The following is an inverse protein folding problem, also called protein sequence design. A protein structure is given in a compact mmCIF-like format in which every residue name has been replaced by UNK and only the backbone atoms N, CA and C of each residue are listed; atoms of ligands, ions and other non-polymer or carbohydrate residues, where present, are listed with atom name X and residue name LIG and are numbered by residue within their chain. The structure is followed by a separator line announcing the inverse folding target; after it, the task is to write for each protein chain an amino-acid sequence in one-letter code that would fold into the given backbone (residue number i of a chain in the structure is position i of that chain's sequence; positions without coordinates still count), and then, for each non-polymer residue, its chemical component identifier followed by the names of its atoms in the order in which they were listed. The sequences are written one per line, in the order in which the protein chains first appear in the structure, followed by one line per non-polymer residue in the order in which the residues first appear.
data_IF_761585006792
#
_entry.id   IF_761585006792
#
_cell.length_a   1.000
_cell.length_b   1.000
_cell.length_c   1.000
_cell.angle_alpha   90.00
_cell.angle_beta   90.00
_cell.angle_gamma   90.00
#
_symmetry.space_group_name_H-M   'P 1'
#
loop_
_entity.id
_entity.type
_entity.pdbx_description
1 polymer ?
#
# COMPACT_ATOMS: atom_id res chain seq x y z
N UNK A 1 -50.09 56.59 -7.30
CA UNK A 1 -49.45 55.71 -8.68
C UNK A 1 -48.75 54.58 -7.66
N UNK A 2 -49.05 53.24 -8.39
CA UNK A 2 -48.24 51.57 -7.96
C UNK A 2 -46.93 51.72 -7.78
N UNK A 3 -46.04 51.52 -7.70
CA UNK A 3 -44.52 51.31 -7.41
C UNK A 3 -44.30 50.40 -8.65
N UNK A 4 -43.20 50.75 -9.50
CA UNK A 4 -42.78 50.19 -10.55
C UNK A 4 -42.91 48.59 -10.21
N UNK A 5 -42.73 47.65 -11.21
CA UNK A 5 -42.76 46.44 -11.61
C UNK A 5 -40.85 45.97 -10.90
N UNK A 6 -40.24 45.73 -10.04
CA UNK A 6 -39.42 45.00 -10.22
C UNK A 6 -38.69 44.41 -10.85
N UNK A 7 -37.80 44.61 -11.68
CA UNK A 7 -37.04 43.89 -12.79
C UNK A 7 -37.14 42.31 -12.55
N UNK A 8 -37.33 41.41 -13.62
CA UNK A 8 -37.50 40.14 -12.92
C UNK A 8 -35.61 39.48 -13.64
N UNK A 9 -35.13 39.37 -12.20
CA UNK A 9 -33.95 38.99 -12.57
C UNK A 9 -33.76 37.55 -13.42
N UNK A 10 -32.99 37.86 -14.57
CA UNK A 10 -32.83 37.19 -15.58
C UNK A 10 -31.98 35.58 -15.30
N UNK A 11 -32.73 34.20 -15.25
CA UNK A 11 -32.00 33.14 -14.48
C UNK A 11 -30.53 33.27 -15.32
N UNK A 12 -29.43 33.01 -14.28
CA UNK A 12 -28.48 33.07 -14.95
C UNK A 12 -28.35 32.01 -15.95
N UNK A 13 -27.14 32.13 -16.46
CA UNK A 13 -27.09 30.96 -18.07
C UNK A 13 -26.33 29.75 -16.65
N UNK A 14 -27.64 28.65 -16.81
CA UNK A 14 -26.90 27.30 -16.25
C UNK A 14 -26.19 26.69 -17.49
N UNK A 15 -25.07 26.41 -16.67
CA UNK A 15 -24.21 25.42 -17.88
C UNK A 15 -24.76 24.15 -17.99
N UNK A 16 -24.56 23.30 -18.87
CA UNK A 16 -24.87 22.01 -19.05
C UNK A 16 -24.17 20.91 -18.42
N UNK A 17 -25.09 20.16 -18.02
CA UNK A 17 -24.01 19.06 -16.77
C UNK A 17 -22.72 18.67 -17.45
N UNK A 18 -22.72 18.35 -19.27
CA UNK A 18 -21.76 17.41 -19.34
C UNK A 18 -20.32 18.65 -19.52
N UNK A 19 -20.91 20.28 -19.47
CA UNK A 19 -19.31 21.39 -19.36
C UNK A 19 -19.32 21.59 -17.97
N UNK A 20 -20.23 20.88 -16.97
CA UNK A 20 -19.56 21.32 -15.24
C UNK A 20 -19.02 20.01 -14.90
N UNK A 21 -18.78 18.73 -15.81
CA UNK A 21 -18.38 17.21 -15.87
C UNK A 21 -17.09 17.74 -16.48
N UNK A 22 -16.85 17.69 -17.37
CA UNK A 22 -15.50 18.58 -18.11
C UNK A 22 -14.58 19.13 -17.04
N UNK A 23 -15.46 19.95 -16.00
CA UNK A 23 -14.45 21.15 -15.59
C UNK A 23 -13.94 20.29 -14.36
N UNK A 24 -14.86 19.51 -13.81
CA UNK A 24 -14.25 18.86 -12.20
C UNK A 24 -13.30 17.40 -12.98
N UNK A 25 -13.29 17.07 -14.17
CA UNK A 25 -12.46 15.83 -14.77
C UNK A 25 -10.60 16.52 -14.84
N UNK A 26 -10.81 17.81 -14.89
CA UNK A 26 -9.31 18.75 -15.03
C UNK A 26 -9.34 19.25 -14.06
N UNK A 27 -9.89 18.64 -12.71
CA UNK A 27 -9.19 18.98 -11.07
C UNK A 27 -8.12 18.06 -10.73
N UNK A 28 -6.65 18.28 -10.26
CA UNK A 28 -5.61 17.89 -10.20
C UNK A 28 -6.14 16.45 -8.79
N UNK A 29 -5.76 15.38 -9.08
CA UNK A 29 -6.44 14.54 -8.33
C UNK A 29 -5.64 14.47 -6.81
N UNK A 30 -3.96 15.14 -6.82
CA UNK A 30 -3.15 15.30 -5.54
C UNK A 30 -3.70 16.44 -4.58
N UNK A 31 -4.84 17.42 -5.47
CA UNK A 31 -5.24 17.93 -4.77
C UNK A 31 -6.64 17.67 -4.13
N UNK A 32 -7.27 16.90 -3.43
CA UNK A 32 -8.90 16.49 -3.35
C UNK A 32 -9.57 17.40 -2.66
N UNK A 33 -8.77 18.49 -2.09
CA UNK A 33 -9.69 19.58 -1.88
C UNK A 33 -10.63 20.26 -2.35
N UNK A 34 -10.30 20.16 -3.85
CA UNK A 34 -11.31 21.06 -4.42
C UNK A 34 -12.49 20.12 -4.94
N UNK A 35 -12.32 19.16 -4.94
CA UNK A 35 -13.91 18.10 -5.34
C UNK A 35 -14.50 18.07 -4.08
N UNK A 36 -13.61 17.79 -2.59
CA UNK A 36 -14.09 17.86 -1.59
C UNK A 36 -15.21 19.20 -1.40
N UNK A 37 -14.82 20.43 -2.04
CA UNK A 37 -15.53 21.85 -1.77
C UNK A 37 -16.65 22.03 -2.55
N UNK A 38 -16.69 21.08 -3.84
CA UNK A 38 -17.28 21.14 -5.16
C UNK A 38 -18.94 19.92 -4.33
N UNK A 39 -18.63 19.17 -3.99
CA UNK A 39 -19.34 18.18 -3.41
C UNK A 39 -19.74 18.54 -2.16
N UNK A 40 -19.54 19.81 -1.57
CA UNK A 40 -20.10 19.95 -0.15
C UNK A 40 -21.04 21.32 -0.60
N UNK A 41 -20.66 21.56 -1.91
CA UNK A 41 -21.31 23.33 -2.25
C UNK A 41 -22.35 23.01 -2.68
N UNK A 42 -22.56 21.59 -3.17
CA UNK A 42 -23.94 21.14 -3.91
C UNK A 42 -25.02 20.04 -4.17
N UNK A 43 -25.37 19.81 -3.36
CA UNK A 43 -26.03 18.06 -3.78
C UNK A 43 -26.24 17.62 -5.41
N UNK A 44 -26.84 18.59 -6.22
CA UNK A 44 -26.42 18.17 -7.80
C UNK A 44 -24.92 17.62 -8.12
N UNK A 45 -24.11 18.88 -7.48
CA UNK A 45 -22.47 18.30 -7.45
C UNK A 45 -22.10 17.08 -6.51
N UNK A 46 -22.72 16.64 -5.65
CA UNK A 46 -22.33 15.70 -4.81
C UNK A 46 -22.78 14.51 -5.82
N UNK A 47 -24.09 14.44 -6.01
CA UNK A 47 -24.35 13.52 -6.97
C UNK A 47 -23.33 13.30 -8.23
N UNK A 48 -23.04 14.05 -8.86
CA UNK A 48 -22.51 14.15 -10.24
C UNK A 48 -20.66 13.65 -9.93
N UNK A 49 -20.33 13.80 -8.70
CA UNK A 49 -19.27 13.80 -8.36
C UNK A 49 -19.11 11.84 -7.71
N UNK A 50 -20.17 11.84 -7.31
CA UNK A 50 -20.09 10.36 -6.14
C UNK A 50 -20.70 9.21 -7.56
N UNK A 51 -20.93 9.87 -8.77
CA UNK A 51 -21.58 9.15 -9.92
C UNK A 51 -20.59 7.94 -10.53
N UNK A 52 -20.79 7.24 -10.54
CA UNK A 52 -20.16 5.78 -11.31
C UNK A 52 -19.49 6.33 -12.43
N UNK A 53 -20.21 6.58 -13.78
CA UNK A 53 -19.97 7.76 -14.75
C UNK A 53 -18.76 8.68 -14.61
N UNK A 54 -18.46 9.39 -13.66
CA UNK A 54 -17.92 10.04 -13.51
C UNK A 54 -16.42 9.75 -13.08
N UNK A 55 -16.45 9.16 -12.09
CA UNK A 55 -15.92 8.01 -11.42
C UNK A 55 -14.66 7.41 -12.10
N UNK A 56 -15.22 6.36 -13.64
CA UNK A 56 -14.74 5.93 -14.76
C UNK A 56 -13.71 7.14 -14.95
N UNK A 57 -14.74 8.28 -15.90
CA UNK A 57 -13.95 9.16 -16.67
C UNK A 57 -12.65 10.06 -15.69
N UNK A 58 -12.90 9.88 -14.63
CA UNK A 58 -11.79 11.22 -14.29
C UNK A 58 -10.35 10.13 -13.53
N UNK A 59 -11.32 8.91 -13.55
CA UNK A 59 -9.34 7.83 -13.32
C UNK A 59 -8.94 7.87 -14.76
N UNK A 60 -9.94 7.31 -15.90
CA UNK A 60 -9.41 7.61 -17.02
C UNK A 60 -8.63 8.06 -17.13
N UNK A 61 -8.72 9.62 -17.18
CA UNK A 61 -8.39 10.66 -17.88
C UNK A 61 -7.22 10.96 -16.67
N UNK A 62 -7.19 10.63 -15.57
CA UNK A 62 -5.63 11.10 -14.39
C UNK A 62 -4.69 9.79 -14.62
N UNK A 63 -5.38 8.24 -14.86
CA UNK A 63 -4.85 6.98 -15.32
C UNK A 63 -4.58 6.45 -14.00
N UNK A 64 -3.16 6.76 -13.15
CA UNK A 64 -2.79 6.63 -11.33
C UNK A 64 -3.00 7.67 -10.92
N UNK A 65 -3.84 6.83 -9.63
CA UNK A 65 -4.42 7.10 -8.45
C UNK A 65 -2.85 8.25 -7.54
N UNK A 66 -3.10 9.10 -7.10
CA UNK A 66 -2.59 10.52 -6.12
C UNK A 66 -2.11 9.61 -5.26
N UNK A 67 -0.74 10.10 -4.58
CA UNK A 67 -0.83 9.48 -2.92
C UNK A 67 -1.19 10.16 -2.25
N UNK A 68 -2.39 10.44 -1.14
CA UNK A 68 -3.36 11.02 -0.57
C UNK A 68 -2.49 11.26 1.13
N UNK A 69 -1.79 9.65 1.56
CA UNK A 69 -0.28 10.49 2.31
C UNK A 69 0.17 8.82 2.61
N UNK A 70 0.71 8.42 3.29
CA UNK A 70 1.63 7.27 3.64
C UNK A 70 1.27 6.49 5.20
N UNK A 71 1.29 5.27 5.73
CA UNK A 71 1.43 4.73 6.24
C UNK A 71 3.27 4.29 6.62
N UNK A 72 3.50 4.27 8.05
CA UNK A 72 4.65 4.08 8.45
C UNK A 72 4.55 2.94 9.73
N UNK A 73 5.52 2.30 10.11
CA UNK A 73 6.07 1.45 11.00
C UNK A 73 7.24 1.74 11.98
N UNK A 74 7.79 1.52 12.64
CA UNK A 74 8.95 1.93 13.32
C UNK A 74 9.90 0.81 13.74
N UNK A 75 11.13 0.78 13.55
CA UNK A 75 12.17 -0.69 14.13
C UNK A 75 11.84 -1.04 15.70
N UNK A 76 11.71 -2.03 15.64
CA UNK A 76 11.06 -2.77 17.22
C UNK A 76 11.55 -2.43 18.30
N UNK A 77 12.78 -1.76 18.23
CA UNK A 77 14.16 -1.26 19.33
C UNK A 77 14.00 -0.19 19.53
N UNK A 78 13.55 0.91 18.31
CA UNK A 78 13.83 2.07 18.39
C UNK A 78 11.81 2.82 18.51
N UNK A 79 10.93 2.64 18.97
CA UNK A 79 9.99 2.94 19.44
C UNK A 79 10.28 4.24 20.08
N UNK A 80 10.00 5.48 20.04
CA UNK A 80 10.32 6.60 20.87
C UNK A 80 9.23 6.55 22.23
N UNK A 81 9.64 6.28 23.23
CA UNK A 81 9.16 6.05 24.57
C UNK A 81 7.90 7.41 24.59
N UNK A 82 6.73 6.96 24.23
CA UNK A 82 5.54 7.84 24.66
C UNK A 82 5.13 8.19 25.99
N UNK A 83 5.84 9.01 26.66
CA UNK A 83 5.69 8.98 28.30
C UNK A 83 4.98 11.02 27.89
N UNK A 84 3.86 10.84 27.56
CA UNK A 84 3.10 12.13 28.08
C UNK A 84 2.53 12.65 26.56
N UNK A 85 3.30 12.56 25.22
CA UNK A 85 2.58 13.06 23.97
C UNK A 85 0.87 11.90 23.43
N UNK A 86 0.15 12.49 23.05
CA UNK A 86 -1.08 11.62 22.39
C UNK A 86 0.02 10.72 21.54
N UNK A 87 -1.08 9.86 21.22
CA UNK A 87 -0.13 8.41 20.12
C UNK A 87 -0.27 9.01 18.97
N UNK A 88 1.15 8.67 18.07
CA UNK A 88 1.77 9.34 17.25
C UNK A 88 0.44 8.88 16.13
N UNK A 89 0.21 9.59 15.42
CA UNK A 89 -0.89 9.36 14.21
C UNK A 89 0.22 8.43 13.28
N UNK A 90 -0.25 6.87 12.87
CA UNK A 90 0.53 6.10 11.95
C UNK A 90 -0.04 6.92 10.42
N UNK A 91 -0.55 7.64 10.10
CA UNK A 91 -1.01 8.29 8.88
C UNK A 91 -0.71 9.19 8.93
N UNK A 92 0.49 9.59 7.73
CA UNK A 92 1.52 10.88 7.50
C UNK A 92 0.59 11.68 6.26
N UNK A 93 -0.29 12.50 6.11
CA UNK A 93 -1.37 13.47 5.22
C UNK A 93 -0.15 13.73 4.31
N UNK A 94 -0.37 14.02 2.82
CA UNK A 94 0.59 14.07 2.04
C UNK A 94 -0.49 15.36 1.17
N UNK A 95 -1.98 15.40 1.51
CA UNK A 95 -2.85 16.13 0.74
C UNK A 95 -3.87 16.53 1.80
N UNK A 96 -4.43 17.40 1.96
CA UNK A 96 -5.92 18.07 2.44
C UNK A 96 -6.92 16.77 2.80
N UNK A 97 -6.79 16.08 2.28
CA UNK A 97 -7.18 14.57 2.82
C UNK A 97 -7.41 14.53 4.17
N UNK A 98 -9.17 13.88 4.48
CA UNK A 98 -9.43 13.51 5.53
C UNK A 98 -10.12 12.18 5.76
N UNK A 99 -9.24 11.72 5.85
CA UNK A 99 -9.48 9.78 6.30
C UNK A 99 -10.53 9.96 7.85
N UNK A 100 -11.58 8.91 7.50
CA UNK A 100 -12.48 8.48 8.59
C UNK A 100 -11.94 7.91 9.02
N UNK A 101 -10.95 8.19 10.32
CA UNK A 101 -10.23 7.67 11.32
C UNK A 101 -11.27 6.32 11.48
N UNK A 102 -11.34 5.01 11.85
CA UNK A 102 -11.87 4.15 12.91
C UNK A 102 -11.71 4.71 14.60
N UNK A 103 -12.74 4.01 14.85
CA UNK A 103 -13.07 3.70 16.20
C UNK A 103 -12.56 2.47 16.82
N UNK A 104 -11.03 2.10 16.92
CA UNK A 104 -10.34 0.92 17.22
C UNK A 104 -10.05 1.02 18.45
N UNK A 105 -10.21 0.68 19.94
CA UNK A 105 -9.39 0.39 20.77
C UNK A 105 -7.82 -0.04 20.61
N UNK A 106 -7.25 0.59 21.54
CA UNK A 106 -6.04 0.21 21.42
C UNK A 106 -4.98 0.44 19.90
N UNK A 107 -5.70 1.34 19.45
CA UNK A 107 -5.33 1.82 17.72
C UNK A 107 -3.59 1.99 17.82
N UNK A 108 -2.95 2.59 19.07
CA UNK A 108 -1.82 2.59 19.14
C UNK A 108 -0.77 1.05 19.31
N UNK A 109 -1.83 0.20 19.14
CA UNK A 109 -1.23 -1.00 19.46
C UNK A 109 -0.86 -2.07 17.98
N UNK A 110 -1.87 -1.18 17.19
CA UNK A 110 -1.64 -1.68 15.35
C UNK A 110 -0.49 -0.83 14.19
N UNK A 111 0.07 -1.89 13.71
CA UNK A 111 0.73 -1.87 12.57
C UNK A 111 0.24 -2.10 11.21
N UNK A 112 0.77 -1.05 10.54
CA UNK A 112 0.57 -0.90 9.00
C UNK A 112 0.94 -2.07 8.53
N UNK A 113 0.31 -3.19 7.26
CA UNK A 113 1.07 -4.55 6.78
C UNK A 113 1.27 -3.89 5.76
N UNK A 114 -0.08 -3.44 5.08
CA UNK A 114 0.37 -3.52 3.63
C UNK A 114 -1.05 -2.42 3.30
N UNK A 115 -1.35 -1.58 1.92
CA UNK A 115 -2.10 -1.12 1.44
C UNK A 115 -2.03 -1.04 -0.12
N UNK A 116 -3.16 -1.58 0.02
CA UNK A 116 -3.41 -1.35 -1.89
C UNK A 116 -5.11 -1.16 -2.13
N UNK A 117 -5.44 -0.61 -3.27
CA UNK A 117 -6.56 -0.76 -3.94
C UNK A 117 -7.74 0.21 -2.75
N UNK A 118 -6.72 1.11 -1.84
CA UNK A 118 -7.50 1.76 -1.03
C UNK A 118 -8.00 1.25 0.18
N UNK A 119 -7.21 -0.07 0.47
CA UNK A 119 -7.79 -0.85 1.62
C UNK A 119 -6.46 -0.96 2.26
N UNK A 120 -6.25 -0.71 3.65
CA UNK A 120 -5.02 -0.71 4.44
C UNK A 120 -5.24 -1.85 5.45
N UNK A 121 -4.45 -3.19 5.84
CA UNK A 121 -4.11 -4.17 6.31
C UNK A 121 -3.40 -3.80 7.94
N UNK A 122 -3.85 -3.90 9.03
CA UNK A 122 -3.58 -3.76 10.19
C UNK A 122 -3.13 -5.04 10.82
N UNK A 123 -2.22 -4.97 11.90
CA UNK A 123 -1.93 -6.26 12.84
C UNK A 123 -1.91 -5.53 14.11
N UNK A 124 -2.43 -5.91 15.16
CA UNK A 124 -1.84 -5.97 16.64
C UNK A 124 -0.81 -7.16 16.99
N UNK A 125 0.35 -7.14 16.55
CA UNK A 125 1.29 -7.81 17.62
C UNK A 125 1.92 -7.83 18.76
N UNK A 126 0.93 -7.06 19.41
CA UNK A 126 0.78 -7.74 20.76
C UNK A 126 -0.49 -8.03 21.64
N UNK A 127 -1.76 -8.54 20.53
CA UNK A 127 -2.51 -9.72 20.94
C UNK A 127 -2.09 -10.73 20.97
N UNK A 128 -3.46 -11.77 21.13
CA UNK A 128 -3.37 -13.12 21.39
C UNK A 128 -4.58 -13.42 21.77
N UNK A 129 -4.86 -14.50 20.11
CA UNK A 129 -3.84 -14.17 19.10
C UNK A 129 -3.80 -13.01 18.20
N UNK A 130 -3.29 -12.64 17.63
CA UNK A 130 -2.63 -11.47 17.47
C UNK A 130 -3.99 -10.63 16.49
N UNK A 131 -4.53 -9.67 16.15
CA UNK A 131 -5.80 -9.75 15.83
C UNK A 131 -5.66 -8.85 14.44
N UNK A 132 -6.46 -9.58 13.24
CA UNK A 132 -5.76 -8.61 12.18
C UNK A 132 -7.01 -7.92 11.80
N UNK A 133 -6.98 -6.39 11.09
CA UNK A 133 -8.10 -5.87 10.47
C UNK A 133 -7.88 -5.04 8.96
N UNK A 134 -9.18 -5.11 8.13
CA UNK A 134 -8.83 -4.56 7.05
C UNK A 134 -9.70 -2.98 7.13
N UNK A 135 -8.85 -1.66 6.72
CA UNK A 135 -9.69 -0.37 7.14
C UNK A 135 -9.91 -0.10 5.27
N UNK A 136 -11.11 0.80 5.53
CA UNK A 136 -11.01 1.97 4.41
C UNK A 136 -11.06 3.33 4.68
N UNK A 137 -9.75 3.55 4.64
CA UNK A 137 -10.05 5.38 4.79
C UNK A 137 -10.59 6.44 4.13
N UNK A 138 -11.77 5.70 3.10
CA UNK A 138 -12.37 6.61 2.30
C UNK A 138 -14.19 6.82 3.07
N UNK A 139 -14.43 5.61 2.92
CA UNK A 139 -15.46 5.02 3.80
C UNK A 139 -15.79 5.12 5.54
N UNK A 140 -14.85 5.27 6.10
CA UNK A 140 -14.39 4.22 7.20
C UNK A 140 -14.48 3.06 7.74
N UNK A 141 -15.11 1.88 6.70
CA UNK A 141 -15.43 0.76 6.97
C UNK A 141 -14.21 -0.05 7.82
N UNK A 142 -14.62 -0.96 8.29
CA UNK A 142 -13.58 -1.96 9.59
C UNK A 142 -14.15 -3.38 9.26
N UNK A 143 -13.01 -4.12 9.09
CA UNK A 143 -13.20 -5.41 9.26
C UNK A 143 -12.33 -6.43 9.79
N UNK A 144 -12.58 -6.78 11.07
CA UNK A 144 -12.01 -7.16 11.65
C UNK A 144 -11.32 -9.02 11.41
N UNK A 145 -10.31 -9.51 11.57
CA UNK A 145 -9.97 -11.19 11.31
C UNK A 145 -9.04 -11.82 12.30
N UNK A 146 -9.29 -12.89 12.69
CA UNK A 146 -8.39 -13.64 13.24
C UNK A 146 -7.02 -14.53 12.38
N UNK A 147 -5.66 -14.43 12.71
CA UNK A 147 -4.90 -14.62 12.51
C UNK A 147 -5.28 -16.40 11.94
N UNK A 148 -4.56 -16.89 10.82
CA UNK A 148 -4.41 -18.62 11.45
C UNK A 148 -4.06 -19.04 12.37
N UNK A 149 -4.25 -20.39 12.90
CA UNK A 149 -3.93 -21.30 13.79
C UNK A 149 -3.12 -21.76 13.76
N UNK A 150 -1.60 -21.76 14.74
CA UNK A 150 -0.71 -21.96 15.00
C UNK A 150 0.51 -21.42 14.10
N UNK A 151 -0.17 -20.29 13.97
CA UNK A 151 1.08 -19.30 12.81
C UNK A 151 2.06 -18.32 14.15
N UNK A 152 3.32 -18.83 13.87
CA UNK A 152 4.02 -17.71 14.69
C UNK A 152 4.76 -15.95 13.65
N UNK A 153 4.59 -15.03 13.77
CA UNK A 153 4.76 -13.96 12.61
C UNK A 153 5.15 -14.32 11.21
N UNK A 154 4.59 -14.11 10.04
CA UNK A 154 4.88 -13.99 9.23
C UNK A 154 4.13 -13.36 8.05
N UNK A 155 4.34 -12.23 7.14
CA UNK A 155 3.77 -11.43 6.66
C UNK A 155 2.75 -11.29 5.77
N UNK A 156 1.94 -10.13 5.85
CA UNK A 156 0.64 -10.35 5.54
C UNK A 156 0.34 -8.98 4.42
N UNK A 157 -0.79 -9.38 3.74
CA UNK A 157 -1.05 -8.32 2.60
C UNK A 157 -2.46 -8.47 2.11
N UNK A 158 -3.47 -7.17 1.74
CA UNK A 158 -4.58 -6.90 1.34
C UNK A 158 -4.68 -7.03 -0.27
N UNK A 159 -5.64 -7.94 -1.12
CA UNK A 159 -5.46 -7.55 -2.27
C UNK A 159 -7.13 -7.61 -2.73
N UNK A 160 -7.40 -7.12 -3.91
CA UNK A 160 -8.80 -6.93 -4.69
C UNK A 160 -8.81 -8.27 -4.85
N UNK A 161 -10.45 -8.58 -4.78
CA UNK A 161 -10.91 -10.31 -4.53
C UNK A 161 -11.58 -10.20 -6.14
N UNK A 162 -12.17 -9.16 -6.50
CA UNK A 162 -12.78 -9.18 -7.74
C UNK A 162 -11.96 -10.06 -8.85
N UNK A 163 -12.79 -10.75 -9.48
CA UNK A 163 -11.99 -11.50 -10.80
C UNK A 163 -12.36 -10.50 -11.70
N UNK A 164 -10.73 -10.70 -12.71
CA UNK A 164 -10.62 -9.66 -13.61
C UNK A 164 -10.60 -8.21 -13.48
N UNK A 165 -11.17 -7.98 -12.71
CA UNK A 165 -10.74 -6.01 -11.74
C UNK A 165 -9.78 -5.75 -12.52
N UNK A 166 -9.87 -4.58 -13.18
CA UNK A 166 -8.82 -3.23 -13.90
C UNK A 166 -8.09 -2.70 -12.67
N UNK A 167 -8.58 -2.69 -10.84
CA UNK A 167 -8.35 -2.05 -10.56
C UNK A 167 -8.33 -0.68 -10.19
N UNK A 168 -9.01 -0.17 -11.72
CA UNK A 168 -9.49 1.02 -11.57
C UNK A 168 -11.09 1.69 -10.95
N UNK A 169 -11.48 0.42 -10.26
CA UNK A 169 -12.94 1.02 -9.66
C UNK A 169 -13.08 -0.09 -8.50
N UNK A 170 -12.15 -0.63 -7.77
CA UNK A 170 -12.63 -1.87 -7.05
C UNK A 170 -12.64 -1.72 -5.36
N UNK A 171 -12.45 -0.30 -5.17
CA UNK A 171 -13.38 0.69 -3.94
C UNK A 171 -14.18 0.05 -3.46
N UNK A 172 -14.62 -0.34 -2.65
CA UNK A 172 -15.57 -0.81 -1.91
C UNK A 172 -16.03 -2.79 -1.86
N UNK A 173 -15.61 -3.29 -2.79
CA UNK A 173 -15.43 -4.53 -3.49
C UNK A 173 -14.85 -5.89 -1.89
N UNK A 174 -15.06 -6.95 -2.05
CA UNK A 174 -14.81 -7.98 -1.58
C UNK A 174 -13.01 -8.02 -1.43
N UNK A 175 -12.07 -8.62 -0.76
CA UNK A 175 -10.93 -8.63 -0.51
C UNK A 175 -10.28 -9.77 0.09
N UNK A 176 -9.06 -10.15 -0.96
CA UNK A 176 -8.44 -11.39 -0.21
C UNK A 176 -6.88 -11.19 0.95
N UNK A 177 -7.27 -11.19 1.95
CA UNK A 177 -6.16 -11.29 2.98
C UNK A 177 -5.59 -12.82 2.68
N UNK A 178 -3.84 -11.95 2.09
CA UNK A 178 -2.70 -13.32 2.10
C UNK A 178 -2.20 -13.26 3.16
N UNK A 179 -2.02 -14.27 3.99
CA UNK A 179 -0.96 -14.60 5.08
C UNK A 179 0.29 -15.56 4.82
N UNK A 180 1.67 -15.06 4.86
CA UNK A 180 2.31 -15.97 4.34
C UNK A 180 2.89 -16.50 5.97
N UNK A 181 3.77 -17.80 5.68
CA UNK A 181 4.01 -18.35 6.96
C UNK A 181 5.69 -18.77 6.58
N UNK A 182 5.98 -19.16 7.35
CA UNK A 182 7.18 -20.38 7.53
C UNK A 182 7.00 -21.32 8.64
N UNK A 183 6.95 -22.41 8.38
CA UNK A 183 7.15 -23.54 9.50
C UNK A 183 8.18 -24.23 9.88
N UNK A 184 8.41 -24.75 11.48
CA UNK A 184 9.68 -24.93 11.93
C UNK A 184 9.75 -26.70 12.11
N UNK A 185 9.57 -27.06 11.06
CA UNK A 185 9.38 -28.58 11.38
C UNK A 185 10.87 -29.19 10.97
N UNK A 186 11.18 -30.61 10.38
CA UNK A 186 12.10 -31.11 10.10
C UNK A 186 12.54 -30.55 8.52
N UNK A 187 12.36 -29.22 8.35
CA UNK A 187 12.36 -28.76 6.89
C UNK A 187 11.84 -27.12 6.93
N UNK A 188 12.86 -26.60 6.26
CA UNK A 188 12.13 -25.17 5.99
C UNK A 188 11.10 -24.69 5.02
N UNK A 189 9.61 -24.89 5.41
CA UNK A 189 8.54 -24.67 4.35
C UNK A 189 7.87 -23.18 4.28
N UNK A 190 7.76 -22.99 3.49
CA UNK A 190 7.02 -21.76 3.24
C UNK A 190 5.51 -22.34 2.81
N UNK A 191 4.22 -21.34 3.08
CA UNK A 191 2.74 -21.86 2.96
C UNK A 191 1.99 -20.19 2.49
N UNK A 192 1.22 -20.29 2.42
CA UNK A 192 0.48 -18.85 2.41
C UNK A 192 -1.09 -19.20 2.35
N UNK A 193 -1.64 -18.93 3.46
CA UNK A 193 -3.28 -18.71 3.57
C UNK A 193 -4.26 -18.18 3.47
N UNK A 194 -5.13 -17.80 2.97
CA UNK A 194 -5.34 -16.73 1.77
C UNK A 194 -7.30 -16.69 2.52
N UNK A 195 -7.62 -15.51 2.97
CA UNK A 195 -9.20 -15.09 3.32
C UNK A 195 -10.01 -14.30 2.40
N UNK A 196 -10.82 -15.01 2.28
CA UNK A 196 -12.00 -13.70 1.66
C UNK A 196 -12.51 -13.13 2.69
N UNK A 197 -12.75 -11.60 2.12
CA UNK A 197 -13.71 -10.83 3.33
C UNK A 197 -14.28 -10.17 2.21
N UNK A 198 -15.59 -9.84 2.84
CA UNK A 198 -16.46 -8.94 2.02
C UNK A 198 -16.40 -7.71 3.18
N UNK A 199 -16.50 -6.72 2.20
CA UNK A 199 -16.39 -5.19 2.72
C UNK A 199 -17.71 -3.99 2.37
N UNK A 200 -18.84 -4.76 3.21
CA UNK A 200 -20.15 -4.19 3.31
C UNK A 200 -20.44 -3.24 4.42
N UNK A 201 -20.78 -2.06 4.02
CA UNK A 201 -21.14 -0.68 5.21
C UNK A 201 -22.42 -1.06 6.11
N UNK A 202 -22.78 -2.58 6.32
CA UNK A 202 -24.24 -3.02 7.22
C UNK A 202 -23.73 -3.34 8.66
N UNK A 203 -22.46 -3.59 8.94
CA UNK A 203 -22.25 -4.16 10.16
C UNK A 203 -20.84 -3.68 10.76
N UNK A 204 -21.28 -2.20 11.00
CA UNK A 204 -20.51 -1.07 11.78
C UNK A 204 -20.33 -1.20 13.02
N UNK A 205 -21.18 -2.24 13.80
CA UNK A 205 -21.62 -1.97 14.95
C UNK A 205 -21.80 -3.66 15.76
N UNK A 206 -21.48 -4.76 15.30
CA UNK A 206 -21.35 -5.55 15.58
C UNK A 206 -19.26 -6.33 15.93
N UNK A 207 -19.52 -6.11 17.45
CA UNK A 207 -17.90 -6.25 17.99
C UNK A 207 -17.98 -7.89 18.39
N UNK A 208 -18.75 -8.31 17.34
CA UNK A 208 -18.40 -10.02 17.77
C UNK A 208 -17.60 -10.39 16.13
N UNK A 209 -16.77 -10.94 16.45
CA UNK A 209 -15.47 -11.97 16.25
C UNK A 209 -16.36 -13.30 15.65
N UNK A 210 -17.09 -13.08 14.87
CA UNK A 210 -18.07 -14.51 15.04
C UNK A 210 -18.08 -14.46 13.62
N UNK A 211 -17.49 -14.69 13.19
CA UNK A 211 -17.52 -15.60 11.34
C UNK A 211 -16.24 -15.72 11.51
N UNK A 212 -16.30 -17.48 11.31
CA UNK A 212 -15.36 -18.22 11.05
C UNK A 212 -14.89 -18.50 9.93
N UNK A 213 -13.97 -17.11 9.47
CA UNK A 213 -13.24 -16.57 8.23
C UNK A 213 -12.37 -18.31 8.06
N UNK A 214 -13.18 -18.95 7.24
CA UNK A 214 -11.93 -20.11 6.66
C UNK A 214 -10.50 -19.91 5.59
N UNK A 215 -9.37 -20.39 6.66
CA UNK A 215 -8.42 -19.87 5.60
C UNK A 215 -8.48 -20.64 4.77
N UNK A 216 -8.21 -20.30 3.64
CA UNK A 216 -7.42 -21.72 2.56
C UNK A 216 -5.58 -21.51 2.74
N UNK A 217 -5.03 -22.94 2.73
CA UNK A 217 -4.04 -23.34 3.15
C UNK A 217 -3.22 -24.09 1.68
N UNK A 218 -2.72 -23.36 1.21
CA UNK A 218 -1.61 -23.11 0.03
C UNK A 218 -0.94 -24.54 0.18
N UNK A 219 -0.74 -25.46 -0.91
CA UNK A 219 0.48 -26.75 -0.95
C UNK A 219 2.26 -25.65 -0.51
N UNK A 220 2.77 -26.71 -0.05
CA UNK A 220 4.09 -25.87 0.69
C UNK A 220 4.91 -25.88 -0.34
N UNK A 221 5.82 -24.68 0.09
CA UNK A 221 7.31 -24.95 -0.77
C UNK A 221 8.22 -25.42 0.44
N UNK A 222 9.04 -26.44 0.01
CA UNK A 222 10.47 -26.74 0.35
C UNK A 222 11.54 -25.63 0.11
N UNK A 223 12.05 -24.98 1.26
CA UNK A 223 13.28 -24.14 1.29
C UNK A 223 14.30 -25.14 1.41
N UNK A 224 15.58 -25.11 0.66
CA UNK A 224 16.74 -25.29 0.97
C UNK A 224 17.33 -24.03 2.08
N UNK A 225 16.91 -24.38 3.13
CA UNK A 225 17.15 -23.54 4.84
C UNK A 225 17.33 -24.19 5.63
N UNK A 226 17.99 -23.38 6.60
CA UNK A 226 17.42 -23.86 8.10
C UNK A 226 16.33 -23.27 8.48
N UNK A 227 16.29 -21.83 8.17
CA UNK A 227 15.15 -20.89 8.37
C UNK A 227 14.73 -19.83 7.57
N UNK A 228 13.79 -19.66 6.92
CA UNK A 228 13.60 -18.30 6.50
C UNK A 228 11.97 -17.24 6.98
N UNK A 229 12.40 -16.30 6.55
CA UNK A 229 11.18 -15.24 7.14
C UNK A 229 10.82 -14.22 6.16
N UNK A 230 9.73 -13.77 6.18
CA UNK A 230 9.72 -12.11 5.62
C UNK A 230 10.46 -10.98 6.54
N UNK A 231 11.39 -10.43 6.07
CA UNK A 231 12.15 -9.25 7.21
C UNK A 231 10.57 -7.97 7.34
N UNK A 232 10.70 -7.43 8.16
CA UNK A 232 9.75 -6.25 8.76
C UNK A 232 9.49 -5.59 8.25
N UNK A 233 7.88 -5.72 7.96
CA UNK A 233 7.16 -4.93 7.49
C UNK A 233 7.12 -4.47 5.87
N UNK A 234 7.84 -4.97 5.22
CA UNK A 234 7.88 -4.36 4.14
C UNK A 234 6.95 -5.42 3.13
N UNK A 235 6.00 -4.33 2.64
CA UNK A 235 4.78 -5.25 1.46
C UNK A 235 5.16 -6.28 0.50
N UNK A 236 4.54 -7.46 0.51
CA UNK A 236 5.28 -7.40 -1.10
C UNK A 236 4.83 -6.53 -2.28
N UNK A 237 5.06 -6.83 -3.31
CA UNK A 237 4.42 -6.46 -4.62
C UNK A 237 3.93 -6.96 -5.28
N UNK A 238 2.50 -6.38 -6.05
CA UNK A 238 1.80 -7.41 -6.88
C UNK A 238 1.82 -6.74 -8.50
N UNK A 239 1.95 -7.91 -9.27
CA UNK A 239 2.19 -8.21 -10.63
C UNK A 239 1.30 -8.83 -10.91
N UNK A 240 0.02 -8.28 -11.73
CA UNK A 240 -0.95 -9.15 -12.45
C UNK A 240 -1.44 -10.31 -11.10
N UNK A 241 -1.82 -11.30 -11.41
CA UNK A 241 -1.95 -12.33 -10.00
C UNK A 241 -0.88 -12.89 -9.52
N UNK A 242 0.10 -12.21 -9.39
CA UNK A 242 1.54 -12.69 -8.41
C UNK A 242 1.62 -11.70 -7.46
N UNK A 243 1.76 -12.04 -6.32
CA UNK A 243 2.64 -11.46 -5.16
C UNK A 243 4.24 -11.85 -5.07
N UNK A 244 5.11 -10.34 -4.96
CA UNK A 244 6.55 -11.01 -4.67
C UNK A 244 6.69 -10.69 -3.49
N UNK A 245 7.40 -11.60 -2.29
CA UNK A 245 7.91 -11.14 -1.14
C UNK A 245 9.10 -11.35 -0.89
N UNK A 246 9.49 -9.98 -0.21
CA UNK A 246 11.22 -10.56 0.07
C UNK A 246 11.52 -11.42 0.93
N UNK A 247 12.18 -12.39 0.74
CA UNK A 247 12.37 -13.27 2.03
C UNK A 247 13.84 -12.97 2.10
N UNK A 248 14.03 -13.70 3.69
CA UNK A 248 15.29 -13.77 3.77
C UNK A 248 15.67 -15.18 4.29
N UNK A 249 16.10 -15.80 4.04
CA UNK A 249 16.68 -17.37 4.12
C UNK A 249 18.33 -17.30 4.67
N UNK A 250 17.82 -18.05 5.65
CA UNK A 250 19.04 -18.43 6.74
C UNK A 250 19.89 -19.95 6.51
N UNK A 251 21.12 -19.88 5.91
CA UNK A 251 21.58 -21.50 5.74
C UNK A 251 22.92 -20.92 6.08
N UNK A 252 23.47 -21.05 7.38
CA UNK A 252 24.95 -20.56 8.21
C UNK A 252 25.42 -19.50 7.74
N UNK A 253 24.59 -18.85 6.91
CA UNK A 253 24.31 -16.99 6.66
C UNK A 253 23.16 -16.72 6.28
N UNK A 254 22.83 -15.56 6.13
CA UNK A 254 21.55 -15.25 5.78
C UNK A 254 21.85 -14.75 4.38
N UNK A 255 21.38 -14.47 3.62
CA UNK A 255 20.85 -14.18 2.10
C UNK A 255 19.66 -13.26 1.63
N UNK A 256 19.24 -12.96 0.70
CA UNK A 256 18.39 -12.83 0.69
C UNK A 256 17.43 -13.11 -1.28
N UNK A 257 16.18 -13.80 -0.78
CA UNK A 257 15.75 -13.95 -2.24
C UNK A 257 14.43 -13.15 -2.28
N UNK A 258 13.49 -13.67 -3.82
CA UNK A 258 11.74 -13.01 -3.80
C UNK A 258 11.46 -14.61 -3.54
N UNK A 259 10.04 -14.42 -3.15
CA UNK A 259 9.08 -15.69 -2.85
C UNK A 259 7.94 -15.31 -3.89
N UNK A 260 7.62 -15.90 -4.77
CA UNK A 260 6.53 -15.88 -5.74
C UNK A 260 5.55 -15.96 -5.69
N UNK A 261 4.46 -15.45 -4.78
CA UNK A 261 2.91 -16.22 -4.52
C UNK A 261 1.62 -16.53 -5.89
N UNK A 262 1.65 -17.06 -6.58
CA UNK A 262 0.74 -17.35 -8.15
C UNK A 262 -0.65 -17.48 -7.43
N UNK A 263 -1.43 -16.64 -7.40
CA UNK A 263 -2.50 -16.43 -6.66
C UNK A 263 -3.49 -17.49 -8.04
N UNK A 264 -3.50 -17.53 -9.62
CA UNK A 264 -3.97 -18.34 -10.26
C UNK A 264 -3.78 -20.01 -10.35
N UNK A 265 -2.28 -20.22 -9.80
CA UNK A 265 -2.18 -21.63 -9.96
C UNK A 265 -2.03 -22.15 -8.47
N UNK A 266 -2.27 -21.00 -7.57
CA UNK A 266 -2.12 -20.99 -6.01
C UNK A 266 -0.77 -22.17 -5.60
N UNK A 267 0.44 -21.43 -6.72
CA UNK A 267 1.81 -21.99 -5.98
C UNK A 267 2.59 -20.78 -5.83
N UNK A 268 3.87 -21.52 -5.07
CA UNK A 268 4.65 -20.76 -4.53
C UNK A 268 6.15 -21.12 -4.89
N UNK A 269 6.68 -20.57 -5.64
CA UNK A 269 7.95 -20.58 -6.24
C UNK A 269 9.02 -19.89 -5.66
N UNK A 270 10.64 -19.93 -5.60
CA UNK A 270 11.80 -18.54 -5.16
C UNK A 270 12.07 -18.43 -6.68
N UNK A 271 12.76 -16.99 -7.01
CA UNK A 271 13.49 -16.38 -7.41
C UNK A 271 14.53 -16.01 -7.08
N UNK A 272 15.44 -16.54 -7.94
CA UNK A 272 16.87 -15.97 -7.24
C UNK A 272 17.53 -14.61 -7.32
N UNK A 273 17.97 -13.76 -6.29
CA UNK A 273 18.50 -12.73 -7.21
C UNK A 273 20.20 -13.10 -7.79
N UNK A 274 20.25 -11.68 -8.84
CA UNK A 274 21.71 -11.80 -9.43
C UNK A 274 23.07 -11.30 -7.77
N UNK A 275 23.96 -11.93 -8.44
CA UNK A 275 25.07 -11.86 -7.20
C UNK A 275 25.15 -10.34 -7.24
N UNK A 276 24.68 -9.42 -6.46
CA UNK A 276 24.63 -8.42 -5.74
C UNK A 276 25.14 -7.66 -4.67
N UNK A 277 25.84 -9.04 -4.62
CA UNK A 277 26.74 -9.29 -2.96
C UNK A 277 27.98 -8.74 -2.99
N UNK A 278 27.71 -6.97 -2.06
CA UNK A 278 29.87 -6.48 -2.11
C UNK A 278 30.23 -7.30 -1.37
N UNK A 279 31.51 -7.25 -2.12
CA UNK A 279 32.93 -8.46 -1.63
C UNK A 279 32.30 -9.74 -0.99
N UNK A 280 31.61 -10.45 -1.70
CA UNK A 280 31.11 -11.76 -0.70
C UNK A 280 30.19 -11.46 0.26
N UNK A 281 29.86 -10.47 0.85
CA UNK A 281 28.85 -10.71 2.22
C UNK A 281 27.49 -10.24 1.82
N UNK A 282 26.72 -11.07 2.74
CA UNK A 282 25.05 -11.09 2.45
C UNK A 282 24.46 -9.35 2.66
N UNK A 283 23.54 -9.74 1.81
CA UNK A 283 22.61 -8.21 1.74
C UNK A 283 22.44 -7.41 3.47
N UNK A 284 22.33 -6.14 3.13
CA UNK A 284 21.67 -5.98 4.74
C UNK A 284 20.63 -5.86 4.56
N UNK A 285 19.87 -5.86 6.07
CA UNK A 285 18.54 -5.40 6.13
C UNK A 285 18.13 -4.06 5.68
N UNK A 286 17.32 -3.84 4.71
CA UNK A 286 16.38 -2.69 4.15
C UNK A 286 17.42 -1.92 3.08
N UNK A 287 18.44 -2.67 2.72
CA UNK A 287 19.65 -2.63 1.21
C UNK A 287 18.78 -2.95 -0.25
N UNK A 288 17.75 -3.81 0.20
CA UNK A 288 17.08 -4.85 -0.98
C UNK A 288 15.60 -4.48 -0.94
N UNK A 289 14.91 -3.84 -2.11
CA UNK A 289 12.78 -3.99 -2.27
C UNK A 289 13.00 -4.59 -3.80
N UNK A 290 11.62 -5.34 -3.43
CA UNK A 290 11.33 -5.74 -4.53
C UNK A 290 10.28 -4.58 -5.29
N UNK A 291 10.40 -4.47 -6.63
CA UNK A 291 9.51 -3.36 -7.46
C UNK A 291 8.72 -3.77 -8.02
N UNK A 292 7.18 -3.68 -8.44
CA UNK A 292 5.62 -3.58 -9.58
C UNK A 292 6.64 -2.72 -10.41
N UNK A 293 7.41 -2.38 -11.43
CA UNK A 293 7.65 -1.85 -12.57
C UNK A 293 6.53 -1.09 -13.51
N UNK A 294 6.55 0.20 -13.64
CA UNK A 294 5.79 0.52 -14.31
C UNK A 294 5.36 0.12 -15.61
N UNK A 295 6.31 -0.89 -16.29
CA UNK A 295 6.16 -1.33 -17.50
C UNK A 295 5.55 -3.07 -17.01
N UNK A 296 4.99 -3.05 -16.03
CA UNK A 296 4.61 -4.73 -15.64
C UNK A 296 5.46 -5.39 -15.08
N UNK A 297 6.78 -5.25 -15.23
CA UNK A 297 7.75 -6.49 -15.04
C UNK A 297 8.25 -6.33 -13.77
N UNK A 298 8.52 -7.31 -12.77
CA UNK A 298 9.18 -7.49 -11.49
C UNK A 298 10.67 -6.81 -11.91
N UNK A 299 10.78 -5.84 -10.95
CA UNK A 299 12.11 -5.13 -10.57
C UNK A 299 13.02 -5.29 -8.98
N UNK A 300 13.75 -5.25 -9.18
CA UNK A 300 14.32 -4.39 -7.53
C UNK A 300 15.32 -3.33 -7.32
N UNK A 301 15.24 -2.57 -6.23
CA UNK A 301 15.98 -1.53 -5.79
C UNK A 301 17.04 -1.57 -5.13
N UNK A 302 18.06 -2.06 -5.17
CA UNK A 302 19.23 -2.34 -4.11
C UNK A 302 20.06 -1.25 -3.93
N UNK A 303 20.27 -0.48 -2.47
CA UNK A 303 21.23 0.32 -2.33
C UNK A 303 22.91 -0.64 -2.07
N UNK A 304 24.19 -0.28 -1.71
CA UNK A 304 25.02 -0.60 -1.63
C UNK A 304 26.17 0.65 -1.52
N UNK A 305 26.11 1.08 -0.21
CA UNK A 305 26.81 2.05 0.31
C UNK A 305 26.07 3.48 -0.14
N UNK A 306 26.53 4.22 -1.22
CA UNK A 306 25.95 5.39 -1.72
C UNK A 306 25.74 5.13 -2.80
N UNK A 307 25.72 4.11 -3.54
CA UNK A 307 24.92 3.52 -5.04
C UNK A 307 24.02 2.72 -4.78
N UNK A 308 22.87 3.06 -5.73
CA UNK A 308 21.55 2.66 -5.83
C UNK A 308 21.79 2.28 -7.35
N UNK A 309 21.64 0.69 -7.44
CA UNK A 309 21.18 -0.13 -8.46
C UNK A 309 19.62 -0.26 -8.56
N UNK A 310 19.33 -0.14 -9.67
CA UNK A 310 18.08 -0.69 -10.00
C UNK A 310 18.10 -2.03 -11.05
N UNK A 311 17.60 -3.02 -11.06
CA UNK A 311 17.40 -4.18 -11.52
C UNK A 311 16.24 -4.53 -11.95
N UNK A 312 16.14 -5.01 -13.22
CA UNK A 312 14.69 -5.25 -13.68
C UNK A 312 14.68 -7.02 -14.52
N UNK A 313 13.50 -7.71 -14.04
CA UNK A 313 13.90 -9.13 -14.89
C UNK A 313 13.38 -8.95 -15.99
N UNK A 314 13.75 -9.77 -17.22
CA UNK A 314 13.12 -10.24 -18.38
C UNK A 314 12.16 -11.70 -18.01
N UNK A 315 10.80 -12.01 -17.73
CA UNK A 315 10.42 -12.89 -17.76
C UNK A 315 10.13 -13.65 -18.95
N UNK A 316 11.39 -14.12 -19.72
CA UNK A 316 11.02 -14.81 -20.52
C UNK A 316 11.06 -16.16 -20.04
N UNK A 317 9.37 -16.70 -20.46
CA UNK A 317 9.20 -17.99 -19.68
C UNK A 317 9.59 -18.99 -20.37
N UNK A 318 10.75 -19.50 -19.76
CA UNK A 318 11.63 -20.62 -19.81
C UNK A 318 11.65 -21.82 -18.74
N UNK A 319 11.19 -22.82 -18.87
CA UNK A 319 10.49 -24.10 -17.88
C UNK A 319 11.47 -24.36 -16.75
N UNK A 320 12.68 -23.26 -16.08
CA UNK A 320 13.56 -23.54 -15.35
C UNK A 320 13.62 -22.49 -14.11
N UNK A 321 12.44 -21.50 -13.79
CA UNK A 321 12.50 -20.14 -12.76
C UNK A 321 13.32 -19.46 -12.75
N UNK A 322 14.63 -19.73 -13.55
CA UNK A 322 15.52 -18.52 -13.15
C UNK A 322 15.16 -17.55 -13.83
N UNK A 323 15.24 -16.06 -13.04
CA UNK A 323 14.73 -14.86 -13.45
C UNK A 323 16.35 -14.35 -14.25
N UNK A 324 16.17 -14.09 -16.07
CA UNK A 324 17.29 -13.07 -16.07
C UNK A 324 17.19 -11.64 -15.56
N UNK A 325 18.00 -11.23 -14.66
CA UNK A 325 18.44 -9.86 -14.65
C UNK A 325 18.71 -9.03 -15.11
N UNK A 326 18.58 -7.90 -15.62
CA UNK A 326 19.27 -6.57 -16.35
C UNK A 326 19.45 -5.52 -15.16
N UNK A 327 20.46 -4.83 -15.37
CA UNK A 327 20.94 -3.88 -14.39
C UNK A 327 20.64 -2.68 -15.32
N UNK A 328 19.57 -1.58 -15.07
CA UNK A 328 19.20 -0.60 -15.74
C UNK A 328 19.20 1.06 -15.27
N UNK A 329 19.72 0.61 -14.14
CA UNK A 329 20.03 1.92 -13.19
C UNK A 329 21.27 1.95 -12.44
N UNK A 330 22.38 2.86 -12.23
CA UNK A 330 23.05 3.17 -11.29
C UNK A 330 23.18 3.92 -10.99
N UNK A 331 22.89 5.00 -9.63
CA UNK A 331 22.48 6.25 -9.06
C UNK A 331 23.78 6.49 -7.94
N UNK A 332 24.45 7.22 -8.07
CA UNK A 332 25.73 8.09 -7.42
C UNK A 332 24.10 8.73 -6.54
N UNK A 333 24.51 8.49 -5.03
CA UNK A 333 22.78 9.11 -4.33
C UNK A 333 23.72 10.01 -3.32
N UNK A 334 24.93 10.56 -3.43
CA UNK A 334 25.73 11.22 -2.90
C UNK A 334 25.04 12.70 -3.78
N UNK A 335 25.42 12.37 -5.10
CA UNK A 335 25.31 13.51 -6.34
C UNK A 335 23.75 14.14 -6.20
N UNK A 336 22.61 13.10 -5.68
CA UNK A 336 21.38 12.91 -6.46
C UNK A 336 20.64 14.07 -4.78
N UNK A 337 21.40 13.38 -3.55
CA UNK A 337 20.45 13.45 -2.03
C UNK A 337 21.44 14.95 -1.33
N UNK A 338 21.22 15.19 -0.43
CA UNK A 338 21.79 15.93 0.65
C UNK A 338 22.21 15.01 1.37
N UNK A 339 23.37 14.57 1.84
CA UNK A 339 24.14 13.63 2.31
C UNK A 339 24.69 13.86 3.28
N UNK A 340 25.00 14.11 4.64
CA UNK A 340 26.14 14.35 5.83
C UNK A 340 27.37 13.52 5.73
N UNK A 341 26.70 12.45 6.37
CA UNK A 341 27.60 11.61 6.96
C UNK A 341 27.29 9.88 6.12
N UNK A 342 27.84 9.73 5.14
CA UNK A 342 28.22 8.81 4.58
C UNK A 342 27.96 7.59 5.11
N UNK A 343 28.74 7.62 5.99
CA UNK A 343 28.78 6.15 6.84
C UNK A 343 27.81 5.62 7.69
N UNK A 344 26.43 6.82 7.34
CA UNK A 344 25.57 6.10 8.23
C UNK A 344 24.70 5.04 7.02
N UNK A 345 24.36 4.27 7.31
CA UNK A 345 23.70 3.21 6.20
C UNK A 345 21.82 3.56 5.91
N UNK A 346 22.29 3.92 4.47
CA UNK A 346 21.00 4.18 3.54
C UNK A 346 20.20 3.26 3.68
N UNK A 347 18.84 2.98 4.09
CA UNK A 347 17.45 2.35 3.54
C UNK A 347 16.47 2.70 2.85
N UNK A 348 15.88 1.69 1.89
CA UNK A 348 15.04 1.51 1.21
C UNK A 348 13.96 0.61 2.02
N UNK A 349 13.07 1.73 2.01
CA UNK A 349 11.77 1.96 3.07
C UNK A 349 10.49 1.02 2.71
N UNK A 350 10.48 1.35 0.98
CA UNK A 350 8.81 1.46 0.59
C UNK A 350 9.60 1.61 -1.12
N UNK A 351 8.76 1.17 -1.79
CA UNK A 351 8.30 2.03 -3.42
C UNK A 351 6.37 1.85 -3.59
N UNK A 352 6.29 2.35 -4.69
CA UNK A 352 4.85 2.66 -5.24
C UNK A 352 4.94 2.07 -6.45
N UNK A 353 3.83 0.45 -6.16
CA UNK A 353 3.69 -0.39 -7.72
C UNK A 353 3.12 0.58 -8.38
N UNK A 354 3.55 -0.29 -9.67
CA UNK A 354 3.44 0.43 -11.07
C UNK A 354 4.02 1.78 -11.48
N UNK A 355 4.88 2.08 -10.29
CA UNK A 355 5.57 3.03 -10.47
C UNK A 355 7.24 2.99 -10.56
N UNK A 356 8.02 3.77 -11.01
CA UNK A 356 9.25 4.04 -10.33
C UNK A 356 9.65 4.69 -9.74
N UNK A 357 9.08 4.66 -8.49
CA UNK A 357 9.66 5.56 -6.96
C UNK A 357 9.52 4.91 -6.41
N UNK A 358 10.80 5.07 -5.44
CA UNK A 358 10.95 4.80 -4.19
C UNK A 358 11.41 5.66 -2.93
N UNK A 359 11.06 4.80 -1.83
CA UNK A 359 11.83 5.91 -0.50
C UNK A 359 12.80 5.45 0.70
N UNK A 360 13.56 6.47 0.55
CA UNK A 360 14.72 5.65 1.08
C UNK A 360 15.24 6.86 2.03
N UNK A 361 15.26 6.36 3.55
CA UNK A 361 16.24 7.41 4.56
C UNK A 361 17.65 7.23 4.92
N UNK A 362 17.94 8.76 4.98
CA UNK A 362 19.18 9.16 5.13
C UNK A 362 19.46 9.59 6.33
N UNK A 363 20.66 10.09 6.44
CA UNK A 363 21.02 11.02 7.98
C UNK A 363 20.31 12.40 7.81
N UNK A 364 20.09 12.57 6.87
CA UNK A 364 19.16 14.46 6.88
C UNK A 364 17.90 13.99 6.76
N UNK A 365 16.99 13.12 6.34
CA UNK A 365 15.67 12.69 6.18
C UNK A 365 14.84 11.53 5.14
N UNK A 366 13.82 11.43 5.33
CA UNK A 366 13.32 10.73 4.68
C UNK A 366 13.13 11.13 2.93
N UNK A 367 12.91 10.56 2.26
CA UNK A 367 13.38 11.43 0.51
C UNK A 367 12.13 10.10 -0.51
N UNK A 368 11.36 10.44 -1.11
CA UNK A 368 11.15 10.09 -2.11
C UNK A 368 11.80 10.25 -3.67
N UNK A 369 11.74 9.46 -4.76
CA UNK A 369 12.94 9.40 -5.54
C UNK A 369 12.07 8.88 -6.74
N UNK A 370 11.81 9.48 -7.78
CA UNK A 370 11.81 8.89 -9.25
C UNK A 370 12.93 8.59 -9.98
N UNK A 371 12.83 7.02 -10.22
CA UNK A 371 14.15 6.72 -10.51
C UNK A 371 14.55 6.79 -12.24
N UNK A 372 13.24 6.94 -12.91
CA UNK A 372 13.59 7.26 -14.57
C UNK A 372 13.60 9.12 -14.65
N UNK A 373 13.37 9.96 -13.66
CA UNK A 373 13.71 11.49 -13.61
C UNK A 373 14.61 11.92 -12.89
N UNK A 374 15.12 11.23 -12.19
CA UNK A 374 15.97 11.26 -11.01
C UNK A 374 15.54 12.61 -9.86
N UNK A 375 14.41 12.99 -9.89
CA UNK A 375 13.94 14.18 -8.81
C UNK A 375 13.30 13.53 -7.75
N UNK A 376 13.42 14.09 -6.38
CA UNK A 376 13.48 13.61 -5.28
C UNK A 376 12.63 14.97 -4.70
N UNK A 377 12.01 14.63 -3.58
CA UNK A 377 11.54 15.36 -2.88
C UNK A 377 11.27 14.81 -1.33
N UNK A 378 11.70 15.82 -0.15
CA UNK A 378 12.22 15.30 1.44
C UNK A 378 10.34 15.39 1.68
N UNK A 379 10.29 14.05 2.25
CA UNK A 379 8.66 13.49 2.75
C UNK A 379 8.72 14.01 4.18
N UNK A 380 9.97 13.55 5.15
CA UNK A 380 9.96 13.43 6.45
C UNK A 380 11.19 14.26 6.62
N UNK A 381 11.32 14.11 8.48
CA UNK A 381 12.45 14.05 9.21
C UNK A 381 13.10 12.68 8.91
N UNK A 382 14.83 12.60 9.40
CA UNK A 382 14.64 11.91 9.32
C UNK A 382 14.56 10.72 10.23
N UNK A 383 14.04 9.90 10.16
CA UNK A 383 13.17 8.43 11.42
C UNK A 383 14.14 7.29 11.38
N UNK A 384 13.66 6.73 11.84
CA UNK A 384 13.85 5.15 12.23
C UNK A 384 12.92 4.00 11.37
N UNK A 385 12.14 4.81 10.56
CA UNK A 385 11.00 3.93 10.13
C UNK A 385 11.53 2.28 9.56
N UNK A 386 11.18 1.33 9.76
CA UNK A 386 11.31 0.19 9.16
C UNK A 386 10.53 -0.08 7.78
N UNK A 387 9.50 0.51 7.88
CA UNK A 387 8.27 0.77 6.23
C UNK A 387 8.03 1.57 6.10
N UNK A 388 7.61 2.56 4.90
CA UNK A 388 6.71 3.67 4.40
C UNK A 388 5.97 3.01 3.33
N UNK A 389 4.36 2.41 3.44
CA UNK A 389 3.41 2.46 3.01
C UNK A 389 2.62 3.04 2.50
N UNK A 390 2.78 3.70 1.12
CA UNK A 390 1.85 4.44 0.32
C UNK A 390 0.40 4.39 0.20
N UNK A 391 -0.52 5.55 0.38
CA UNK A 391 -1.68 5.20 0.56
C UNK A 391 -2.40 5.81 -0.59
N UNK A 392 -2.24 5.20 -1.55
CA UNK A 392 -2.70 5.12 -3.35
C UNK A 392 -4.35 5.51 -3.40
N UNK A 393 -4.76 6.45 -3.37
CA UNK A 393 -6.22 6.60 -3.77
C UNK A 393 -6.66 7.42 -4.36
N UNK A 394 -8.06 7.26 -4.79
CA UNK A 394 -8.64 8.72 -5.87
C UNK A 394 -9.76 8.81 -4.98
N UNK A 395 -9.64 10.36 -4.47
CA UNK A 395 -10.78 11.01 -3.72
C UNK A 395 -12.23 10.49 -4.20
N UNK A 396 -12.74 9.87 -3.76
CA UNK A 396 -14.22 9.27 -3.96
C UNK A 396 -15.45 10.07 -2.79
N UNK A 397 -15.95 11.16 -3.16
CA UNK A 397 -17.15 11.49 -2.23
C UNK A 397 -17.94 10.79 -2.10
N UNK A 398 -18.35 10.30 -0.74
CA UNK A 398 -19.69 9.68 -0.46
C UNK A 398 -20.57 10.60 0.10
N UNK A 399 -22.31 9.60 -0.46
CA UNK A 399 -23.00 10.68 0.22
C UNK A 399 -22.96 10.31 1.46
N UNK A 400 -23.22 11.15 2.57
CA UNK A 400 -23.09 11.29 3.80
C UNK A 400 -24.94 10.58 4.08
N UNK A 401 -24.87 9.40 4.01
CA UNK A 401 -25.89 8.44 4.55
C UNK A 401 -26.03 9.20 5.85
N UNK A 402 -26.66 9.93 6.23
CA UNK A 402 -27.19 10.58 7.70
C UNK A 402 -27.91 9.33 8.51
N UNK A 403 -27.68 8.33 9.04
CA UNK A 403 -28.85 7.75 10.10
C UNK A 403 -29.73 8.43 10.22
N UNK A 404 -30.24 9.40 9.98
CA UNK A 404 -31.24 10.48 11.08
C UNK A 404 -32.21 10.90 9.19
N UNK A 405 -31.48 10.38 8.35
CA UNK A 405 -32.81 10.94 7.35
C UNK A 405 -33.64 9.68 6.73
N UNK A 406 -33.91 8.40 7.59
CA UNK A 406 -35.08 7.52 7.50
C UNK A 406 -36.34 8.22 8.58
N UNK A 407 -36.81 9.35 7.62
CA UNK A 407 -38.24 9.66 8.48
C UNK A 407 -37.69 11.14 8.77
N UNK A 408 -38.73 11.82 8.33
CA UNK A 408 -40.04 12.53 8.27
C UNK A 408 -40.20 13.30 7.19
#
# INVERSE_FOLDING_TARGET
MPPPPTPATRPAPTLPDELIEEVFLRLPPDEPSSLVRASLASSFWLSLLTGTSFSVRYREFHDAPPMLGFFYSWLHDDRPDDEGDPPVQRFAFTTKFGARIPEVEEWDDYEALDCRHGRVLFENPFGCPAPLFVWDPMTGCTRYLEKPDGCWGDGATVVCAVSGCDHRLCDGGPVRVVFFMTGDGDGCVAHVSVALLEMDDAWSESSDLDLELEWTLSPGLELEATHAFIPEIMPPVLIEDALYFMLSIVDGVCDMAILKYDMASDSLSLIDLPDVRSNGLPLKDHSFIPMAMGDGNLGFAQVDGLTLNLWSSSIHTGAEGLASWTQHIIVDLKNLLPIQNPEKSLRLIGSVEGSDIIFITTDLGIYQISLKSLRWKKLWKSEKFSALIPYMSFYNPQERINPYDEAH
#
